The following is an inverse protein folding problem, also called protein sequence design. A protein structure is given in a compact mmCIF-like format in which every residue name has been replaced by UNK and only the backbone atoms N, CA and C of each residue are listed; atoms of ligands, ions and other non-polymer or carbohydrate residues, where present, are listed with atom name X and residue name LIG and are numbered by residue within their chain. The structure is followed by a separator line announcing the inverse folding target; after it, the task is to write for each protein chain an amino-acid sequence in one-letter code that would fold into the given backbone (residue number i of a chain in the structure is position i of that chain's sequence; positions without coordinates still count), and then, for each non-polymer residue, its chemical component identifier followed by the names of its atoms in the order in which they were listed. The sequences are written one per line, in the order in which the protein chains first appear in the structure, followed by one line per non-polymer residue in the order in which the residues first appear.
data_IF_008226875834
#
_entry.id   IF_008226875834
#
_cell.length_a   1.000
_cell.length_b   1.000
_cell.length_c   1.000
_cell.angle_alpha   90.00
_cell.angle_beta   90.00
_cell.angle_gamma   90.00
#
_symmetry.space_group_name_H-M   'P 1'
#
loop_
_entity.id
_entity.type
_entity.pdbx_description
1 polymer ?
#
# COMPACT_ATOMS: atom_id res chain seq x y z
N UNK A 1 -29.10 9.65 -38.82
CA UNK A 1 -29.99 9.85 -37.89
C UNK A 1 -30.95 8.48 -37.99
N UNK A 2 -31.25 8.11 -39.59
CA UNK A 2 -31.85 6.93 -40.00
C UNK A 2 -31.82 5.69 -39.65
N UNK A 3 -30.31 5.59 -39.98
CA UNK A 3 -29.27 4.06 -39.06
C UNK A 3 -29.37 4.09 -37.40
N UNK A 4 -29.57 4.79 -37.00
CA UNK A 4 -29.14 4.88 -35.36
C UNK A 4 -30.70 5.30 -34.86
N UNK A 5 -31.99 5.51 -35.43
CA UNK A 5 -32.72 5.43 -35.01
C UNK A 5 -33.39 3.79 -35.33
N UNK A 6 -33.35 3.66 -36.57
CA UNK A 6 -33.41 1.82 -36.62
C UNK A 6 -32.93 1.08 -35.46
N UNK A 7 -31.70 1.24 -35.58
CA UNK A 7 -30.93 0.42 -34.49
C UNK A 7 -31.38 0.22 -32.74
N UNK A 8 -31.84 1.57 -32.81
CA UNK A 8 -32.78 1.70 -31.38
C UNK A 8 -33.86 0.95 -31.54
N UNK A 9 -34.51 0.79 -32.72
CA UNK A 9 -36.00 -0.14 -32.48
C UNK A 9 -36.07 -1.42 -32.59
N UNK A 10 -34.50 -1.96 -32.72
CA UNK A 10 -34.32 -3.38 -32.60
C UNK A 10 -33.47 -3.61 -31.53
N UNK A 11 -33.34 -2.45 -30.01
CA UNK A 11 -32.34 -2.59 -29.05
C UNK A 11 -31.00 -2.96 -29.58
N UNK A 12 -30.49 -2.72 -30.85
CA UNK A 12 -28.76 -2.64 -30.86
C UNK A 12 -28.34 -1.29 -30.81
N UNK A 13 -27.64 -1.31 -29.95
CA UNK A 13 -26.42 0.06 -29.79
C UNK A 13 -24.99 0.35 -30.68
N UNK A 14 -25.25 1.24 -31.62
CA UNK A 14 -24.44 1.40 -32.59
C UNK A 14 -23.13 1.84 -31.38
N UNK A 15 -22.19 0.48 -31.50
CA UNK A 15 -20.45 1.32 -30.77
C UNK A 15 -19.70 1.89 -31.67
N UNK A 16 -19.63 2.01 -32.94
CA UNK A 16 -19.12 2.37 -33.55
C UNK A 16 -18.69 1.97 -35.55
N UNK A 17 -18.57 2.76 -35.95
CA UNK A 17 -18.80 2.54 -37.96
C UNK A 17 -17.36 2.16 -38.51
N UNK A 18 -16.81 1.49 -39.29
CA UNK A 18 -15.84 0.87 -40.01
C UNK A 18 -15.76 0.97 -41.06
N UNK A 19 -14.70 1.16 -41.94
CA UNK A 19 -14.62 0.94 -43.37
C UNK A 19 -14.93 2.23 -43.92
N UNK A 20 -14.51 3.63 -43.62
CA UNK A 20 -14.76 4.94 -43.49
C UNK A 20 -12.94 5.28 -44.41
N UNK A 21 -13.47 5.41 -45.37
CA UNK A 21 -12.12 5.55 -46.14
C UNK A 21 -11.60 7.19 -46.54
N UNK A 22 -12.17 8.00 -46.10
CA UNK A 22 -12.53 9.76 -46.58
C UNK A 22 -12.59 10.46 -45.42
N UNK A 23 -11.93 11.55 -45.30
CA UNK A 23 -11.35 12.21 -44.12
C UNK A 23 -12.68 13.47 -43.97
N UNK A 24 -13.55 13.81 -45.00
CA UNK A 24 -14.69 14.14 -44.89
C UNK A 24 -16.07 13.51 -44.34
N UNK A 25 -15.94 12.19 -44.26
CA UNK A 25 -17.20 11.06 -43.59
C UNK A 25 -16.51 11.29 -42.18
N UNK A 26 -15.36 10.82 -42.08
CA UNK A 26 -14.48 10.72 -41.03
C UNK A 26 -14.98 11.79 -39.99
N UNK A 27 -14.71 13.45 -40.23
CA UNK A 27 -14.91 14.40 -39.87
C UNK A 27 -16.42 14.58 -39.24
N UNK A 28 -17.37 14.25 -40.66
CA UNK A 28 -18.78 14.41 -40.19
C UNK A 28 -19.42 13.39 -38.94
N UNK A 29 -18.55 11.95 -38.79
CA UNK A 29 -18.87 11.34 -37.74
C UNK A 29 -18.34 11.91 -36.49
N UNK A 30 -16.85 12.29 -36.17
CA UNK A 30 -16.76 13.12 -35.46
C UNK A 30 -17.50 13.94 -34.51
N UNK A 31 -18.35 15.12 -35.53
CA UNK A 31 -18.99 15.72 -35.15
C UNK A 31 -19.97 15.59 -34.58
N UNK A 32 -20.42 14.36 -34.56
CA UNK A 32 -21.55 13.68 -34.65
C UNK A 32 -21.23 12.38 -33.37
N UNK A 33 -20.15 12.50 -32.79
CA UNK A 33 -19.56 11.89 -31.42
C UNK A 33 -19.79 9.94 -31.83
N UNK A 34 -19.90 10.05 -32.97
CA UNK A 34 -19.96 8.52 -33.32
C UNK A 34 -18.50 8.11 -33.29
N UNK A 35 -17.92 6.98 -32.48
CA UNK A 35 -16.97 6.22 -32.64
C UNK A 35 -16.36 5.56 -34.15
N UNK A 36 -15.22 5.66 -34.67
CA UNK A 36 -14.66 5.19 -36.43
C UNK A 36 -13.82 3.95 -35.37
N UNK A 37 -13.62 2.49 -35.51
CA UNK A 37 -13.35 1.02 -35.29
C UNK A 37 -12.83 0.74 -36.21
N UNK A 38 -11.33 0.71 -36.36
CA UNK A 38 -10.37 -0.16 -37.27
C UNK A 38 -10.21 0.52 -38.24
N UNK A 39 -9.72 1.92 -38.16
CA UNK A 39 -9.05 2.27 -39.79
C UNK A 39 -7.97 2.91 -38.90
N UNK A 40 -6.61 1.71 -39.45
CA UNK A 40 -5.35 2.07 -39.43
C UNK A 40 -5.09 3.50 -39.85
N UNK A 41 -6.13 4.01 -40.80
CA UNK A 41 -5.47 5.47 -41.57
C UNK A 41 -5.50 6.56 -40.80
N UNK A 42 -7.00 6.20 -40.04
CA UNK A 42 -7.55 7.32 -39.37
C UNK A 42 -6.82 7.63 -37.55
N UNK A 43 -6.41 6.52 -37.14
CA UNK A 43 -5.24 6.13 -36.14
C UNK A 43 -4.46 7.17 -36.08
N UNK A 44 -3.98 7.55 -36.88
CA UNK A 44 -2.59 8.30 -37.61
C UNK A 44 -3.09 9.50 -37.86
N UNK A 45 -4.05 10.04 -38.03
CA UNK A 45 -4.52 11.45 -38.54
C UNK A 45 -4.88 11.58 -37.07
N UNK A 46 -5.49 10.84 -35.87
CA UNK A 46 -5.90 11.27 -34.61
C UNK A 46 -5.12 11.33 -34.04
N UNK A 47 -3.51 10.46 -33.74
CA UNK A 47 -2.37 11.09 -33.12
C UNK A 47 -1.85 12.05 -33.46
N UNK A 48 -1.81 12.40 -34.87
CA UNK A 48 -1.27 13.68 -35.46
C UNK A 48 -2.30 14.98 -35.36
N UNK A 49 -3.41 14.94 -34.82
CA UNK A 49 -4.58 15.99 -34.19
C UNK A 49 -4.41 15.94 -32.87
N UNK A 50 -3.83 14.71 -31.92
CA UNK A 50 -3.73 15.08 -30.29
C UNK A 50 -1.99 15.09 -29.99
N UNK A 51 -1.57 15.44 -30.92
CA UNK A 51 0.09 16.25 -30.51
C UNK A 51 -0.57 17.86 -30.05
N UNK A 52 0.23 18.15 -28.61
CA UNK A 52 -0.28 19.09 -28.64
C UNK A 52 0.55 19.99 -29.61
N UNK A 53 -0.02 20.75 -30.25
CA UNK A 53 0.73 22.30 -30.84
C UNK A 53 1.41 22.85 -30.07
N UNK A 54 2.59 22.68 -29.48
CA UNK A 54 3.63 23.36 -29.07
C UNK A 54 3.98 24.57 -29.56
N UNK A 55 3.11 25.51 -29.55
CA UNK A 55 3.24 26.88 -29.81
C UNK A 55 4.33 27.54 -28.85
N UNK A 56 5.53 27.30 -29.71
CA UNK A 56 6.93 28.21 -28.76
C UNK A 56 6.50 29.36 -29.05
N UNK A 57 5.57 29.92 -28.03
CA UNK A 57 5.96 31.39 -27.58
C UNK A 57 7.20 31.83 -27.14
N UNK A 58 8.29 32.12 -27.25
CA UNK A 58 9.36 32.58 -26.95
C UNK A 58 9.05 33.93 -26.14
N UNK A 59 8.34 34.03 -24.57
CA UNK A 59 8.15 34.36 -23.88
C UNK A 59 9.37 34.54 -23.29
N UNK A 60 10.14 35.87 -23.34
CA UNK A 60 11.40 36.20 -22.42
C UNK A 60 10.69 36.27 -21.44
N UNK A 61 10.49 35.58 -20.15
CA UNK A 61 10.76 35.80 -19.13
C UNK A 61 11.75 35.47 -17.89
N UNK A 62 12.09 37.05 -18.04
CA UNK A 62 13.04 37.34 -17.13
C UNK A 62 12.74 36.97 -15.56
N UNK A 63 13.42 35.64 -15.64
CA UNK A 63 13.16 35.04 -14.17
C UNK A 63 14.17 35.68 -13.33
N UNK A 64 13.60 36.43 -12.50
CA UNK A 64 14.43 37.22 -11.30
C UNK A 64 13.54 36.30 -10.28
N UNK A 65 14.95 35.38 -10.01
CA UNK A 65 14.59 34.79 -8.52
C UNK A 65 14.31 33.31 -8.47
N UNK A 66 15.44 32.72 -8.47
CA UNK A 66 15.42 30.93 -7.87
C UNK A 66 14.52 31.08 -7.00
N UNK A 67 13.31 30.55 -7.33
CA UNK A 67 12.53 29.84 -6.31
C UNK A 67 13.22 28.47 -6.36
N UNK A 68 13.76 28.55 -4.71
CA UNK A 68 14.15 27.75 -3.53
C UNK A 68 12.72 26.63 -3.68
N UNK A 69 12.07 26.27 -4.64
CA UNK A 69 11.31 25.03 -4.02
C UNK A 69 12.07 24.13 -2.52
N UNK A 70 11.23 24.58 -1.55
CA UNK A 70 11.93 24.08 0.20
C UNK A 70 11.29 22.32 -0.76
N UNK A 71 12.70 21.60 -1.04
CA UNK A 71 12.42 20.39 -1.21
C UNK A 71 12.28 19.67 0.73
N UNK A 72 10.76 19.76 0.92
CA UNK A 72 10.96 18.67 2.03
C UNK A 72 11.66 17.60 1.66
N UNK A 73 12.69 17.07 2.40
CA UNK A 73 13.32 16.26 2.94
C UNK A 73 12.41 15.49 3.85
N UNK A 74 11.89 14.60 3.39
CA UNK A 74 11.22 14.26 4.83
C UNK A 74 12.66 13.35 4.98
N UNK A 75 13.09 13.78 6.16
CA UNK A 75 14.35 13.01 7.04
C UNK A 75 13.16 11.91 7.44
N UNK A 76 13.68 10.45 7.46
CA UNK A 76 13.50 9.76 7.83
C UNK A 76 13.26 9.76 9.40
N UNK A 77 12.37 10.16 10.66
CA UNK A 77 12.69 10.08 11.61
C UNK A 77 13.25 9.02 11.82
N UNK A 78 14.28 8.97 13.03
CA UNK A 78 15.29 8.03 13.73
C UNK A 78 14.32 6.68 13.81
N UNK A 79 14.71 5.43 13.92
CA UNK A 79 14.05 4.51 14.47
C UNK A 79 13.85 4.54 16.31
N UNK A 80 12.76 4.06 16.76
CA UNK A 80 12.03 4.75 18.08
C UNK A 80 13.26 3.41 18.75
N UNK A 81 14.17 3.44 19.38
CA UNK A 81 15.05 2.65 20.33
C UNK A 81 14.23 2.91 22.05
N UNK A 82 13.88 1.39 22.47
CA UNK A 82 13.54 1.33 23.60
C UNK A 82 14.69 0.36 24.84
N UNK A 83 15.07 1.13 25.47
CA UNK A 83 16.56 0.37 26.20
C UNK A 83 16.09 -0.21 27.50
N UNK A 84 15.02 -0.14 27.83
CA UNK A 84 13.80 -0.59 29.24
C UNK A 84 13.13 -2.01 28.86
N UNK A 85 12.68 -2.54 29.69
CA UNK A 85 11.55 -3.30 29.99
C UNK A 85 10.32 -2.52 29.70
N UNK A 86 9.51 -2.97 28.88
CA UNK A 86 7.84 -2.01 28.91
C UNK A 86 6.94 -2.50 29.71
N UNK A 87 6.61 -2.13 30.58
CA UNK A 87 5.65 -2.01 31.54
C UNK A 87 4.61 -2.61 31.64
N UNK A 88 3.77 -3.50 32.93
CA UNK A 88 2.48 -3.57 32.36
C UNK A 88 1.46 -2.01 32.33
N UNK A 89 0.62 -1.91 31.58
CA UNK A 89 -0.40 -0.86 31.44
C UNK A 89 1.12 0.48 30.37
N UNK A 90 1.83 0.01 30.34
CA UNK A 90 2.81 1.14 29.45
C UNK A 90 2.52 1.08 28.02
N UNK A 91 2.55 2.46 27.10
CA UNK A 91 2.15 2.20 25.62
C UNK A 91 3.41 2.99 24.87
N UNK A 92 4.07 2.31 24.47
CA UNK A 92 5.27 2.59 23.20
C UNK A 92 4.12 2.86 22.17
N UNK A 93 4.36 3.99 21.61
CA UNK A 93 3.91 3.94 20.57
C UNK A 93 4.97 5.41 19.21
N UNK A 94 5.29 4.78 18.08
CA UNK A 94 5.88 5.58 16.85
C UNK A 94 4.94 5.44 15.70
N UNK A 95 4.45 6.27 15.36
CA UNK A 95 3.39 6.47 14.42
C UNK A 95 4.29 6.67 13.00
N UNK A 96 5.12 7.11 12.87
CA UNK A 96 6.08 7.17 11.62
C UNK A 96 7.24 6.38 11.41
N UNK A 97 7.53 5.70 12.38
CA UNK A 97 8.56 4.56 12.39
C UNK A 97 8.51 2.87 13.04
N UNK A 98 9.87 1.94 12.67
CA UNK A 98 9.68 0.85 13.50
C UNK A 98 10.47 1.15 15.01
N UNK A 99 10.00 0.89 15.88
CA UNK A 99 10.67 0.33 17.39
C UNK A 99 11.47 -0.67 17.16
N UNK A 100 12.17 -0.76 17.99
CA UNK A 100 13.23 -1.88 18.42
C UNK A 100 13.47 -1.51 20.24
N UNK A 101 13.24 -2.76 20.94
CA UNK A 101 12.67 -2.80 22.29
C UNK A 101 14.20 -3.81 22.83
N UNK A 102 15.10 -3.09 23.63
CA UNK A 102 16.17 -4.32 24.37
C UNK A 102 15.57 -4.34 25.91
N UNK A 103 14.81 -4.90 25.70
CA UNK A 103 13.79 -5.82 26.84
C UNK A 103 12.35 -6.45 26.69
N UNK A 104 12.42 -6.86 27.90
CA UNK A 104 11.30 -7.44 28.00
C UNK A 104 9.27 -6.57 27.58
N UNK A 105 8.64 -6.99 26.84
CA UNK A 105 7.25 -6.28 27.10
C UNK A 105 6.33 -7.14 28.33
N UNK A 106 6.11 -6.42 29.18
CA UNK A 106 4.88 -7.16 29.62
C UNK A 106 3.81 -7.44 29.51
N UNK A 107 2.93 -7.83 29.92
CA UNK A 107 1.01 -8.61 30.32
C UNK A 107 0.54 -7.35 30.41
N UNK A 108 -0.78 -6.75 29.48
CA UNK A 108 -1.09 -5.79 29.19
C UNK A 108 -0.35 -4.12 28.98
N UNK A 109 0.85 -4.37 28.53
CA UNK A 109 1.67 -3.56 28.28
C UNK A 109 1.18 -3.60 25.75
N UNK A 110 1.76 -2.79 25.56
CA UNK A 110 1.24 -2.00 24.40
C UNK A 110 2.45 -1.31 23.32
N UNK A 111 2.65 -1.99 22.09
CA UNK A 111 3.87 -1.74 21.28
C UNK A 111 3.12 -1.36 20.44
N UNK A 112 2.90 -0.12 19.56
CA UNK A 112 2.54 -0.19 18.05
C UNK A 112 3.75 1.14 17.40
N UNK A 113 3.49 0.59 16.11
CA UNK A 113 4.63 1.02 14.93
C UNK A 113 3.91 0.72 13.83
N UNK A 114 4.05 2.02 13.09
CA UNK A 114 3.46 2.36 11.65
C UNK A 114 4.42 1.27 10.41
N UNK A 115 5.49 0.70 11.19
CA UNK A 115 6.65 -0.04 10.46
C UNK A 115 6.59 -1.41 10.84
N UNK A 116 7.62 -1.61 11.32
CA UNK A 116 8.30 -3.05 11.94
C UNK A 116 8.63 -2.80 13.87
N UNK A 117 8.27 -4.13 14.64
CA UNK A 117 8.37 -4.08 16.02
C UNK A 117 9.72 -5.22 15.62
N UNK A 118 10.62 -4.83 16.42
CA UNK A 118 11.51 -5.97 16.72
C UNK A 118 12.08 -5.64 18.73
N UNK A 119 11.81 -6.96 19.22
CA UNK A 119 11.55 -6.89 20.65
C UNK A 119 13.02 -8.32 20.85
N UNK A 120 14.18 -7.66 21.60
CA UNK A 120 14.94 -8.98 21.85
C UNK A 120 15.01 -9.35 22.85
N UNK A 121 13.69 -9.52 23.75
CA UNK A 121 13.33 -9.96 24.77
C UNK A 121 12.05 -10.75 24.92
N UNK A 122 11.29 -10.59 26.12
CA UNK A 122 10.13 -11.50 26.12
C UNK A 122 8.99 -10.44 25.70
N UNK A 123 8.00 -11.60 25.05
CA UNK A 123 6.26 -10.93 24.08
C UNK A 123 5.57 -11.55 24.86
N UNK A 124 4.79 -10.83 26.23
CA UNK A 124 3.73 -11.34 27.25
C UNK A 124 2.45 -9.88 26.68
N UNK A 125 2.90 -8.78 25.65
CA UNK A 125 1.83 -7.77 26.06
C UNK A 125 1.19 -7.79 24.52
N UNK A 126 0.51 -6.83 23.67
CA UNK A 126 0.03 -6.68 22.43
C UNK A 126 1.50 -5.71 21.77
N UNK A 127 1.33 -6.03 20.54
CA UNK A 127 2.17 -5.80 19.35
C UNK A 127 1.01 -5.45 17.84
N UNK A 128 1.30 -3.82 17.93
CA UNK A 128 0.92 -3.66 16.44
C UNK A 128 1.67 -3.15 15.47
N UNK A 129 1.99 -4.00 14.64
CA UNK A 129 3.18 -3.53 13.36
C UNK A 129 2.66 -2.82 11.98
N UNK A 130 2.38 -2.07 11.51
CA UNK A 130 2.63 -1.51 10.39
C UNK A 130 1.08 -0.70 10.28
N UNK A 131 0.89 -0.42 11.65
CA UNK A 131 -0.10 0.58 11.80
C UNK A 131 -0.71 1.60 11.17
N UNK A 132 -1.68 1.93 10.68
CA UNK A 132 -1.55 3.43 9.90
C UNK A 132 -1.59 5.00 10.60
N UNK A 133 -1.38 5.55 10.53
CA UNK A 133 -0.80 7.10 11.13
C UNK A 133 -2.44 7.47 12.01
N UNK A 134 -3.31 7.48 10.02
CA UNK A 134 -4.49 8.03 10.21
C UNK A 134 -5.37 7.06 9.64
N UNK A 135 -6.93 7.27 9.90
CA UNK A 135 -7.62 6.49 9.17
C UNK A 135 -7.75 6.07 7.97
N UNK A 136 -7.62 7.58 7.13
CA UNK A 136 -7.49 7.69 5.95
C UNK A 136 -6.26 7.21 4.94
N UNK A 137 -4.97 6.35 5.65
CA UNK A 137 -3.73 5.50 5.57
C UNK A 137 -3.49 4.24 5.39
N UNK A 138 -3.53 3.67 4.66
CA UNK A 138 -3.08 2.24 4.30
C UNK A 138 -2.02 2.01 5.36
N UNK A 139 -2.21 0.68 6.40
CA UNK A 139 -1.46 0.31 6.91
C UNK A 139 0.31 0.05 6.03
N UNK A 140 1.19 -0.23 6.79
CA UNK A 140 2.81 -1.04 5.99
C UNK A 140 2.31 -2.51 5.57
N UNK A 141 1.99 -3.35 4.18
CA UNK A 141 1.97 -4.51 4.73
C UNK A 141 3.25 -5.31 4.68
N UNK A 142 4.19 -4.70 4.36
CA UNK A 142 5.75 -5.54 4.14
C UNK A 142 6.43 -5.40 6.14
N UNK A 143 5.50 -5.04 6.79
CA UNK A 143 6.00 -4.51 8.27
C UNK A 143 6.07 -6.22 8.86
N UNK A 144 6.94 -6.60 9.69
CA UNK A 144 7.09 -7.61 10.51
C UNK A 144 7.35 -7.58 12.11
N UNK A 145 6.81 -8.33 12.77
CA UNK A 145 7.29 -8.80 14.44
C UNK A 145 8.63 -9.11 14.19
N UNK A 146 9.84 -8.99 15.51
CA UNK A 146 10.70 -9.98 15.96
C UNK A 146 10.39 -10.20 17.63
N UNK A 147 10.12 -10.98 17.67
CA UNK A 147 10.64 -11.65 18.60
C UNK A 147 11.54 -12.43 19.11
N UNK A 148 12.81 -11.96 20.21
CA UNK A 148 14.01 -12.96 20.64
C UNK A 148 14.16 -13.53 21.95
N UNK A 149 13.00 -13.78 23.04
CA UNK A 149 13.06 -14.37 24.16
C UNK A 149 11.19 -14.89 23.92
N UNK A 150 10.54 -15.42 25.25
CA UNK A 150 9.82 -16.14 25.39
C UNK A 150 8.38 -15.59 23.98
N UNK A 151 7.41 -16.42 23.70
CA UNK A 151 6.70 -15.87 23.00
C UNK A 151 5.63 -16.19 23.50
N UNK A 152 5.02 -15.34 24.34
CA UNK A 152 3.67 -15.52 24.66
C UNK A 152 2.91 -14.17 24.49
N UNK A 153 2.62 -13.47 23.73
CA UNK A 153 1.74 -12.49 23.49
C UNK A 153 0.47 -12.39 23.63
N UNK A 154 -0.55 -11.84 23.70
CA UNK A 154 -1.62 -11.57 24.08
C UNK A 154 -2.67 -11.36 22.85
N UNK A 155 -1.87 -10.41 22.16
CA UNK A 155 -2.45 -9.94 20.77
C UNK A 155 -1.63 -9.25 19.82
N UNK A 156 -1.25 -9.96 18.84
CA UNK A 156 -0.38 -9.26 17.57
C UNK A 156 -1.18 -9.29 16.43
N UNK A 157 -0.58 -8.10 15.45
CA UNK A 157 -1.70 -7.08 14.58
C UNK A 157 -0.35 -7.10 13.90
N UNK A 158 -0.61 -6.94 12.47
CA UNK A 158 0.30 -6.48 11.32
C UNK A 158 -0.77 -5.71 9.94
N UNK A 159 -1.08 -4.47 9.89
CA UNK A 159 -1.63 -3.81 8.40
C UNK A 159 -3.05 -4.31 9.05
N UNK A 160 -3.51 -4.14 10.45
CA UNK A 160 -4.70 -4.43 10.95
C UNK A 160 -5.30 -6.09 10.90
N UNK A 161 -4.43 -7.07 10.29
CA UNK A 161 -4.86 -8.38 10.51
C UNK A 161 -4.35 -8.73 11.95
N UNK A 162 -4.84 -9.45 12.86
CA UNK A 162 -5.17 -9.76 14.20
C UNK A 162 -4.86 -11.39 13.92
N UNK A 163 -4.29 -11.74 15.21
CA UNK A 163 -4.53 -12.63 16.33
C UNK A 163 -4.28 -12.52 17.64
N UNK A 164 -5.70 -13.57 18.25
CA UNK A 164 -5.49 -13.38 20.09
C UNK A 164 -4.62 -14.20 20.67
N UNK A 165 -4.54 -14.52 22.16
CA UNK A 165 -3.96 -15.48 22.45
C UNK A 165 -4.81 -16.99 22.37
N UNK A 166 -6.11 -16.56 22.19
CA UNK A 166 -7.10 -18.19 22.02
C UNK A 166 -6.47 -18.57 20.59
N UNK A 167 -6.42 -17.85 19.75
CA UNK A 167 -6.16 -18.06 18.40
C UNK A 167 -4.93 -19.04 18.05
N UNK A 168 -4.12 -18.37 18.47
CA UNK A 168 -2.67 -18.86 18.66
C UNK A 168 -2.37 -19.85 19.32
N UNK A 169 -2.89 -20.44 20.47
CA UNK A 169 -3.12 -21.70 21.19
C UNK A 169 -3.75 -22.59 20.28
N UNK A 170 -4.68 -22.25 19.65
CA UNK A 170 -5.88 -23.06 19.10
C UNK A 170 -5.20 -23.19 17.61
N UNK A 171 -4.11 -22.57 16.63
CA UNK A 171 -3.70 -22.80 15.71
C UNK A 171 -2.39 -24.14 15.77
N UNK A 172 -2.65 -24.92 15.29
CA UNK A 172 -1.33 -26.46 15.14
C UNK A 172 0.38 -25.39 14.81
N UNK A 173 0.21 -24.91 14.01
CA UNK A 173 1.43 -24.44 13.33
C UNK A 173 2.35 -23.52 14.27
N UNK A 174 1.28 -23.10 15.54
CA UNK A 174 2.19 -22.68 16.44
C UNK A 174 2.15 -23.06 17.68
N UNK A 175 1.85 -24.48 18.15
CA UNK A 175 1.90 -25.45 19.08
C UNK A 175 3.95 -25.35 19.20
N UNK A 176 4.58 -25.06 18.37
CA UNK A 176 6.02 -25.38 18.38
C UNK A 176 6.99 -23.84 19.15
N UNK A 177 5.86 -22.21 18.75
CA UNK A 177 6.37 -21.31 18.78
C UNK A 177 5.64 -20.56 20.21
N UNK A 178 4.41 -20.86 20.13
CA UNK A 178 3.64 -20.29 21.11
C UNK A 178 4.22 -20.90 22.78
N UNK A 179 3.99 -19.57 23.49
CA UNK A 179 4.41 -20.25 25.25
C UNK A 179 5.51 -21.30 25.19
N UNK A 180 6.93 -20.41 24.07
CA UNK A 180 7.94 -20.77 24.53
C UNK A 180 9.53 -19.98 24.17
N UNK A 181 10.53 -20.11 24.69
CA UNK A 181 11.69 -18.87 24.35
C UNK A 181 11.72 -19.72 22.50
N UNK A 182 11.99 -18.75 22.39
CA UNK A 182 12.68 -18.86 20.83
C UNK A 182 12.76 -17.42 19.75
N UNK A 183 13.76 -17.67 19.15
CA UNK A 183 13.68 -16.58 17.98
C UNK A 183 12.52 -16.62 16.67
N UNK A 184 11.17 -15.41 16.94
CA UNK A 184 10.29 -16.16 15.90
C UNK A 184 10.09 -14.30 15.01
N UNK A 185 10.06 -14.80 14.03
CA UNK A 185 9.92 -13.22 12.96
C UNK A 185 8.24 -14.01 12.44
N UNK A 186 7.38 -12.79 12.27
CA UNK A 186 6.17 -13.04 12.12
C UNK A 186 5.85 -11.50 10.63
N UNK A 187 5.32 -12.24 9.60
CA UNK A 187 5.06 -11.66 8.57
C UNK A 187 3.52 -11.79 8.08
N UNK A 188 2.93 -10.67 7.17
CA UNK A 188 1.86 -10.82 6.98
C UNK A 188 2.20 -11.36 5.48
N UNK A 189 0.93 -12.01 5.36
CA UNK A 189 0.89 -12.98 3.90
C UNK A 189 -0.79 -12.74 3.57
N UNK A 190 -0.82 -11.99 2.46
CA UNK A 190 -2.20 -11.94 1.66
C UNK A 190 -2.71 -11.27 3.24
N UNK A 191 -3.98 -12.17 4.14
CA UNK A 191 -4.77 -11.81 5.32
C UNK A 191 -4.27 -12.63 6.46
N UNK A 192 -2.75 -13.46 6.31
CA UNK A 192 -2.85 -14.50 7.39
C UNK A 192 -1.67 -14.13 7.89
N UNK A 193 -1.36 -14.47 8.98
CA UNK A 193 -0.24 -13.88 9.92
C UNK A 193 0.87 -15.13 9.98
N UNK A 194 1.84 -14.85 9.29
CA UNK A 194 2.92 -15.97 8.83
C UNK A 194 3.74 -15.96 9.76
N UNK A 195 4.33 -17.49 10.59
CA UNK A 195 5.07 -17.16 11.61
C UNK A 195 6.36 -18.31 11.00
N UNK A 196 7.95 -17.82 11.34
CA UNK A 196 9.03 -18.32 10.97
C UNK A 196 9.94 -18.50 12.32
N UNK A 197 10.54 -19.69 12.46
CA UNK A 197 11.78 -19.53 13.69
C UNK A 197 13.03 -18.81 12.71
N UNK A 198 13.86 -17.95 13.64
CA UNK A 198 14.78 -17.61 12.77
C UNK A 198 16.07 -18.42 14.06
N UNK A 199 16.83 -18.55 12.94
CA UNK A 199 18.47 -19.05 13.52
C UNK A 199 18.48 -20.77 14.02
N UNK A 200 17.46 -21.09 13.35
CA UNK A 200 18.21 -22.57 13.69
C UNK A 200 18.03 -23.03 12.09
N UNK A 201 19.57 -23.42 12.12
CA UNK A 201 19.96 -24.37 11.14
C UNK A 201 19.98 -25.86 11.36
N UNK A 202 19.42 -26.28 10.63
CA UNK A 202 19.59 -27.70 10.85
C UNK A 202 20.25 -28.36 9.85
#
# INVERSE_FOLDING_TARGET
NALCEKCKEYSIYLIGLSGIHTEERANVLISRHIPIVNSSKFARIREENFKPKVIEKTVEVKVPYEVKVPYEVKIAEPLLVVEHNVRAGELISAPDNSVVIFGNVARTARVIASHNVIIFGDLLGEVYAGSPKDKDTLGYKDAFIYVGGMFQPTLLAICGQYQTADDMEMTSALKEIYNKECRAKITLDGRALNYRLVGIQN
#
